data_IF_764959667817
#
_entry.id   IF_764959667817
#
_cell.length_a   1.000
_cell.length_b   1.000
_cell.length_c   1.000
_cell.angle_alpha   90.00
_cell.angle_beta   90.00
_cell.angle_gamma   90.00
#
_symmetry.space_group_name_H-M   'P 1'
#
loop_
_entity.id
_entity.type
_entity.pdbx_description
1 polymer ?
#
# COMPACT_ATOMS: atom_id res chain seq x y z
N UNK A 1 -8.46 26.09 10.90
CA UNK A 1 -8.30 25.45 9.54
C UNK A 1 -9.39 26.62 8.31
N UNK A 2 -8.03 26.96 7.30
CA UNK A 2 -8.54 28.15 6.86
C UNK A 2 -9.43 27.57 5.71
N UNK A 3 -10.42 28.02 5.16
CA UNK A 3 -11.64 27.95 4.18
C UNK A 3 -10.86 27.85 2.75
N UNK A 4 -10.13 28.58 2.41
CA UNK A 4 -9.36 28.38 1.23
C UNK A 4 -8.98 27.01 1.07
N UNK A 5 -8.39 26.52 1.82
CA UNK A 5 -8.08 25.12 1.99
C UNK A 5 -8.95 24.17 2.01
N UNK A 6 -10.04 24.04 2.55
CA UNK A 6 -11.19 23.18 2.46
C UNK A 6 -11.47 23.45 0.83
N UNK A 7 -11.66 24.58 0.28
CA UNK A 7 -12.13 24.34 -0.78
C UNK A 7 -11.56 23.82 -2.29
N UNK A 8 -9.73 23.87 -1.87
CA UNK A 8 -9.15 23.62 -2.73
C UNK A 8 -9.11 22.00 -2.09
N UNK A 9 -9.00 20.88 -1.20
CA UNK A 9 -9.23 19.74 -1.01
C UNK A 9 -10.49 19.46 -1.55
N UNK A 10 -11.47 19.82 -1.27
CA UNK A 10 -12.73 19.25 -2.27
C UNK A 10 -13.29 19.51 -3.31
N UNK A 11 -12.40 20.47 -4.21
CA UNK A 11 -11.85 20.09 -5.64
C UNK A 11 -11.25 19.12 -6.06
N UNK A 12 -10.31 19.00 -5.13
CA UNK A 12 -8.70 17.65 -5.28
C UNK A 12 -10.14 16.15 -5.65
N UNK A 13 -10.40 16.31 -4.40
CA UNK A 13 -11.66 14.99 -4.04
C UNK A 13 -12.51 15.24 -5.33
N UNK A 14 -12.88 15.73 -5.64
CA UNK A 14 -14.51 15.90 -7.11
C UNK A 14 -13.60 15.36 -8.09
N UNK A 15 -11.98 15.88 -8.42
CA UNK A 15 -11.59 15.23 -9.40
C UNK A 15 -11.14 13.62 -9.44
N UNK A 16 -10.38 13.23 -8.54
CA UNK A 16 -10.42 11.99 -7.79
C UNK A 16 -10.98 11.01 -8.04
N UNK A 17 -12.55 11.57 -7.31
CA UNK A 17 -13.78 10.79 -7.65
C UNK A 17 -14.04 10.67 -8.91
N UNK A 18 -13.88 12.10 -9.99
CA UNK A 18 -14.59 11.95 -11.50
C UNK A 18 -14.26 10.68 -12.26
N UNK A 19 -12.53 10.55 -12.02
CA UNK A 19 -12.18 9.23 -12.81
C UNK A 19 -12.58 8.30 -12.66
N UNK A 20 -13.91 7.90 -11.33
CA UNK A 20 -14.32 6.69 -11.36
C UNK A 20 -15.72 6.69 -12.90
N UNK A 21 -15.70 7.90 -13.32
CA UNK A 21 -17.06 7.86 -14.86
C UNK A 21 -16.31 7.05 -15.76
N UNK A 22 -15.06 6.91 -15.89
CA UNK A 22 -14.70 6.15 -16.60
C UNK A 22 -15.32 4.21 -16.47
N UNK A 23 -16.16 3.95 -17.68
CA UNK A 23 -16.24 2.57 -17.71
C UNK A 23 -15.35 1.05 -16.86
N UNK A 24 -14.37 1.50 -17.68
CA UNK A 24 -13.30 0.06 -17.10
C UNK A 24 -13.07 0.96 -15.66
N UNK A 25 -12.22 2.06 -15.12
CA UNK A 25 -12.34 2.31 -13.60
C UNK A 25 -13.63 1.64 -13.00
N UNK A 26 -14.42 2.46 -13.11
CA UNK A 26 -15.53 2.58 -12.79
C UNK A 26 -16.33 0.80 -11.87
N UNK A 27 -15.74 -0.06 -12.97
CA UNK A 27 -16.04 -1.75 -12.95
C UNK A 27 -15.10 -2.02 -12.08
N UNK A 28 -13.83 -1.68 -12.51
CA UNK A 28 -12.43 -2.19 -11.39
C UNK A 28 -12.93 -1.68 -9.92
N UNK A 29 -13.59 -0.72 -9.80
CA UNK A 29 -13.64 -0.15 -8.49
C UNK A 29 -15.17 -0.80 -7.83
N UNK A 30 -15.96 -0.97 -8.38
CA UNK A 30 -17.01 -1.73 -8.27
C UNK A 30 -16.95 -2.95 -7.66
N UNK A 31 -15.93 -3.69 -8.34
CA UNK A 31 -15.75 -4.97 -7.90
C UNK A 31 -14.53 -5.17 -6.72
N UNK A 32 -13.40 -4.11 -6.83
CA UNK A 32 -12.65 -4.34 -5.37
C UNK A 32 -13.18 -3.55 -4.43
N UNK A 33 -14.47 -2.86 -4.10
CA UNK A 33 -15.54 -2.01 -3.08
C UNK A 33 -16.64 -3.17 -2.35
N UNK A 34 -16.75 -3.83 -3.50
CA UNK A 34 -17.70 -5.09 -3.34
C UNK A 34 -16.91 -6.30 -2.30
N UNK A 35 -15.82 -6.58 -3.03
CA UNK A 35 -14.89 -7.37 -2.23
C UNK A 35 -14.50 -6.86 -0.28
N UNK A 36 -14.00 -5.34 -0.59
CA UNK A 36 -13.56 -4.62 1.20
C UNK A 36 -14.43 -4.98 1.96
N UNK A 37 -15.45 -4.32 1.60
CA UNK A 37 -16.56 -4.32 2.49
C UNK A 37 -16.57 -3.96 3.87
N UNK A 38 -15.33 -3.10 4.28
CA UNK A 38 -14.53 -2.85 5.44
C UNK A 38 -15.29 -1.31 5.74
N UNK A 39 -15.60 -0.99 6.91
CA UNK A 39 -16.18 -0.08 7.09
C UNK A 39 -15.25 0.87 8.60
N UNK A 40 -14.18 0.38 9.46
CA UNK A 40 -13.31 0.53 10.07
C UNK A 40 -12.16 1.40 9.39
N UNK A 41 -10.95 1.60 9.84
CA UNK A 41 -9.75 1.90 9.41
C UNK A 41 -9.39 1.11 9.13
N UNK A 42 -8.43 1.15 7.91
CA UNK A 42 -7.75 0.47 7.35
C UNK A 42 -5.95 1.02 6.67
N UNK A 43 -5.05 -0.10 6.77
CA UNK A 43 -4.17 0.58 6.12
C UNK A 43 -3.41 0.06 4.56
N UNK A 44 -2.67 0.63 3.80
CA UNK A 44 -2.02 -0.21 2.27
C UNK A 44 -0.87 0.45 2.35
N UNK A 45 -0.25 -0.52 2.12
CA UNK A 45 1.26 -0.60 1.83
C UNK A 45 1.58 -0.81 0.41
N UNK A 46 2.36 0.09 0.49
CA UNK A 46 2.67 0.89 -1.14
C UNK A 46 4.40 0.12 -1.63
N UNK A 47 4.08 -0.40 -2.27
CA UNK A 47 5.61 -0.71 -2.68
C UNK A 47 6.35 0.30 -4.11
N UNK A 48 5.34 0.99 -4.60
CA UNK A 48 5.69 1.95 -5.80
C UNK A 48 5.79 1.33 -6.88
N UNK A 49 5.33 0.01 -7.13
CA UNK A 49 4.74 -1.11 -8.46
C UNK A 49 3.52 -0.86 -8.30
N UNK A 50 3.03 -0.84 -9.95
CA UNK A 50 1.49 -0.42 -10.54
C UNK A 50 0.23 -1.41 -9.53
N UNK A 51 0.46 -2.20 -9.42
CA UNK A 51 -0.38 -2.69 -8.25
C UNK A 51 -0.79 -2.33 -7.11
N UNK A 52 0.42 -1.95 -6.88
CA UNK A 52 0.16 -1.38 -5.34
C UNK A 52 -0.18 0.38 -5.11
N UNK A 53 0.27 0.79 -6.41
CA UNK A 53 -0.28 2.32 -6.74
C UNK A 53 -1.83 2.64 -7.19
N UNK A 54 -2.11 1.35 -7.95
CA UNK A 54 -3.75 1.40 -8.30
C UNK A 54 -4.88 0.94 -7.06
N UNK A 55 -3.97 0.16 -5.95
CA UNK A 55 -4.73 -0.43 -4.79
C UNK A 55 -4.76 1.06 -3.83
N UNK A 56 -3.71 1.97 -4.15
CA UNK A 56 -3.53 3.30 -3.17
C UNK A 56 -4.64 4.08 -3.57
N UNK A 57 -4.46 3.92 -5.21
CA UNK A 57 -5.77 4.54 -5.56
C UNK A 57 -7.32 4.50 -5.48
N UNK A 58 -7.56 3.13 -5.56
CA UNK A 58 -8.95 2.43 -5.40
C UNK A 58 -9.32 2.80 -3.89
N UNK A 59 -8.38 2.69 -2.99
CA UNK A 59 -8.84 2.61 -1.28
C UNK A 59 -8.60 4.23 -1.04
N UNK A 60 -7.76 5.50 -1.81
CA UNK A 60 -8.54 6.69 -1.69
C UNK A 60 -9.78 6.88 -2.44
N UNK A 61 -10.00 6.48 -3.05
CA UNK A 61 -11.61 6.71 -3.75
C UNK A 61 -12.81 5.82 -2.56
N UNK A 62 -12.51 4.52 -2.36
CA UNK A 62 -13.16 4.19 -0.73
C UNK A 62 -13.33 5.16 0.26
N UNK A 63 -12.17 5.60 0.55
CA UNK A 63 -12.10 6.01 1.48
C UNK A 63 -12.80 7.38 1.51
N UNK A 64 -13.00 8.31 0.61
CA UNK A 64 -13.78 9.43 0.05
C UNK A 64 -15.10 9.03 0.44
N UNK A 65 -15.38 8.00 -0.29
CA UNK A 65 -16.69 7.97 -0.69
C UNK A 65 -17.73 7.12 0.58
N UNK A 66 -16.82 6.13 1.76
CA UNK A 66 -17.10 5.71 2.45
C UNK A 66 -17.26 6.23 3.94
N UNK A 67 -16.01 7.68 4.14
CA UNK A 67 -15.87 8.27 5.34
C UNK A 67 -15.03 7.79 6.19
N UNK A 68 -14.31 6.58 5.54
CA UNK A 68 -12.88 6.51 6.18
C UNK A 68 -11.73 6.70 6.10
N UNK A 69 -11.08 6.28 7.20
CA UNK A 69 -9.57 6.25 7.67
C UNK A 69 -8.64 5.59 6.95
N UNK A 70 -7.94 6.12 6.11
CA UNK A 70 -7.12 5.39 5.08
C UNK A 70 -5.97 5.43 5.62
N UNK A 71 -4.28 4.67 5.93
CA UNK A 71 -3.16 5.26 6.24
C UNK A 71 -2.39 4.51 5.13
N UNK A 72 -1.00 5.19 4.56
CA UNK A 72 -0.33 4.33 3.41
C UNK A 72 1.13 4.92 4.04
N UNK A 73 1.42 3.28 3.61
CA UNK A 73 2.68 3.43 4.85
C UNK A 73 3.49 2.67 3.23
N UNK A 74 4.86 3.11 3.32
CA UNK A 74 6.08 2.56 2.35
C UNK A 74 7.11 2.18 3.41
N UNK A 75 8.02 0.81 2.47
CA UNK A 75 8.59 0.78 3.71
C UNK A 75 10.16 0.66 2.89
N UNK A 76 11.01 1.56 3.33
CA UNK A 76 12.43 1.52 2.97
C UNK A 76 13.07 0.75 3.50
N UNK A 77 13.57 -0.21 2.79
CA UNK A 77 14.41 -1.37 3.22
C UNK A 77 15.66 -0.69 3.52
N UNK A 78 16.56 0.41 2.90
CA UNK A 78 17.67 0.95 2.85
C UNK A 78 19.17 0.20 2.57
N UNK A 79 18.46 -1.15 1.48
CA UNK A 79 19.28 -2.05 1.32
C UNK A 79 20.38 -1.66 0.00
N UNK A 80 19.68 -0.98 -0.50
CA UNK A 80 20.49 -0.23 -1.91
C UNK A 80 20.80 1.69 -1.69
N UNK A 81 21.65 2.16 -2.19
CA UNK A 81 21.55 3.83 -1.82
C UNK A 81 20.82 4.78 -2.50
N UNK A 82 20.01 3.42 -3.36
CA UNK A 82 18.69 4.53 -4.27
C UNK A 82 17.70 3.98 -3.72
N UNK A 83 17.52 3.42 -2.66
CA UNK A 83 16.26 3.03 -2.00
C UNK A 83 15.54 3.71 -1.30
N UNK A 84 16.31 5.57 -0.63
CA UNK A 84 15.75 6.55 0.21
C UNK A 84 15.00 7.32 -1.25
N UNK A 85 15.98 7.37 -2.54
CA UNK A 85 15.02 8.60 -3.62
C UNK A 85 14.34 7.74 -4.76
N UNK A 86 13.55 6.04 -4.08
CA UNK A 86 12.67 5.52 -4.68
C UNK A 86 11.57 5.85 -3.97
N UNK A 87 11.47 5.38 -2.43
CA UNK A 87 10.62 5.99 -1.73
C UNK A 87 10.08 7.31 -1.36
N UNK A 88 10.86 8.31 -1.86
CA UNK A 88 10.43 9.32 -1.98
C UNK A 88 9.57 9.85 -3.32
N UNK A 89 10.68 9.41 -3.78
CA UNK A 89 9.75 9.41 -5.67
C UNK A 89 8.15 9.11 -5.34
N UNK A 90 8.25 7.55 -5.28
CA UNK A 90 6.28 7.01 -4.89
C UNK A 90 5.55 7.97 -3.88
N UNK A 91 6.54 8.56 -2.61
CA UNK A 91 6.03 9.60 -1.98
C UNK A 91 5.47 10.82 -3.08
N UNK A 92 5.98 11.33 -3.49
CA UNK A 92 5.71 12.40 -4.72
C UNK A 92 4.55 12.21 -5.54
N UNK A 93 4.42 10.43 -6.08
CA UNK A 93 3.55 10.42 -6.86
C UNK A 93 1.65 10.03 -5.86
N UNK A 94 2.13 9.53 -4.80
CA UNK A 94 0.78 9.77 -4.20
C UNK A 94 0.35 11.04 -3.11
N UNK A 95 1.22 12.07 -3.09
CA UNK A 95 0.83 12.89 -3.03
C UNK A 95 0.05 13.89 -4.13
N UNK A 96 0.47 13.48 -5.23
CA UNK A 96 -0.63 14.36 -6.36
C UNK A 96 -2.05 13.64 -6.76
N UNK A 97 -2.23 12.46 -6.54
CA UNK A 97 -3.35 12.25 -5.72
C UNK A 97 -4.06 12.06 -4.08
N UNK A 98 -3.59 13.19 -3.57
CA UNK A 98 -3.94 13.67 -2.30
C UNK A 98 -3.94 12.24 -1.72
N UNK A 99 -2.88 11.81 -1.07
CA UNK A 99 -2.33 10.23 -0.43
C UNK A 99 -1.35 11.44 0.09
N UNK A 100 -1.03 11.12 1.36
CA UNK A 100 0.07 11.17 2.36
C UNK A 100 0.37 10.19 2.90
N UNK A 101 1.83 9.86 2.81
CA UNK A 101 2.01 8.40 3.07
C UNK A 101 3.05 8.04 4.03
N UNK A 102 3.32 7.60 5.00
CA UNK A 102 4.68 7.56 6.15
C UNK A 102 5.54 6.84 5.43
N UNK A 103 6.80 7.22 5.24
CA UNK A 103 7.69 5.88 5.17
C UNK A 103 8.52 5.17 6.38
N UNK A 104 8.31 4.13 6.60
CA UNK A 104 8.96 3.06 7.92
C UNK A 104 10.21 2.79 7.17
N UNK A 105 11.03 3.15 8.06
CA UNK A 105 12.31 3.05 7.69
C UNK A 105 13.35 1.44 8.01
N UNK A 106 13.51 0.82 7.51
CA UNK A 106 14.46 -0.32 8.02
C UNK A 106 15.49 0.56 9.28
N UNK A 107 16.03 0.15 10.24
CA UNK A 107 16.88 0.52 11.14
C UNK A 107 17.75 -0.37 11.39
N UNK A 108 18.64 -0.82 11.95
CA UNK A 108 19.46 -1.79 11.82
C UNK A 108 20.55 -2.62 10.70
N UNK A 109 21.30 -3.31 11.58
CA UNK A 109 22.60 -4.59 10.45
C UNK A 109 21.16 -4.66 9.66
N UNK A 110 22.02 -4.56 8.28
CA UNK A 110 22.10 -5.54 7.48
C UNK A 110 22.23 -7.22 7.01
N UNK A 111 20.99 -7.70 6.47
CA UNK A 111 21.69 -9.84 6.45
C UNK A 111 22.70 -9.68 5.30
N UNK A 112 23.77 -10.23 5.63
CA UNK A 112 24.87 -10.43 4.53
C UNK A 112 24.08 -12.30 3.64
N UNK A 113 23.31 -12.78 3.98
CA UNK A 113 22.44 -13.79 3.91
C UNK A 113 20.91 -14.04 3.83
N UNK A 114 20.16 -14.60 2.78
CA UNK A 114 18.64 -14.39 2.89
C UNK A 114 18.56 -13.35 2.55
N UNK A 115 19.10 -12.15 2.17
CA UNK A 115 18.28 -10.48 2.42
C UNK A 115 16.97 -10.33 1.51
N UNK A 116 16.68 -11.16 0.41
CA UNK A 116 15.19 -10.94 0.08
C UNK A 116 14.40 -11.75 1.16
N UNK A 117 14.51 -12.76 1.81
CA UNK A 117 13.26 -13.47 3.14
C UNK A 117 13.59 -12.25 3.90
N UNK A 118 14.51 -12.13 4.53
CA UNK A 118 14.95 -11.51 5.36
C UNK A 118 14.26 -9.81 4.91
N UNK A 119 14.07 -9.23 4.06
CA UNK A 119 13.85 -7.63 3.78
C UNK A 119 12.10 -8.01 3.78
N UNK A 120 11.57 -9.23 3.21
CA UNK A 120 9.98 -9.55 3.32
C UNK A 120 9.54 -9.77 4.66
N UNK A 121 10.34 -10.33 5.64
CA UNK A 121 9.98 -10.49 7.07
C UNK A 121 10.40 -9.10 8.00
N UNK A 122 10.97 -8.67 7.75
CA UNK A 122 11.00 -7.26 8.09
C UNK A 122 9.99 -6.13 7.30
N UNK A 123 9.56 -6.20 6.39
CA UNK A 123 8.35 -5.41 5.68
C UNK A 123 7.44 -5.98 6.81
N UNK A 124 6.41 -6.93 6.89
CA UNK A 124 5.27 -7.43 7.45
C UNK A 124 5.39 -6.77 9.34
N UNK A 125 7.24 -7.11 9.57
CA UNK A 125 7.23 -6.54 10.86
C UNK A 125 7.00 -4.87 11.14
N UNK A 126 7.53 -4.37 10.39
CA UNK A 126 7.63 -2.97 10.45
C UNK A 126 5.77 -2.16 10.13
N UNK A 127 5.40 -2.88 9.21
CA UNK A 127 3.74 -2.79 9.01
C UNK A 127 2.97 -3.08 9.95
N UNK A 128 3.37 -4.39 10.50
CA UNK A 128 2.06 -4.47 11.79
C UNK A 128 2.31 -4.08 12.86
N UNK A 129 3.69 -3.81 13.14
CA UNK A 129 4.21 -2.98 13.91
C UNK A 129 3.35 -1.62 14.46
N UNK A 130 2.98 -0.63 13.11
CA UNK A 130 2.60 0.20 13.07
C UNK A 130 1.22 0.26 13.07
N UNK A 131 0.46 -0.89 12.08
CA UNK A 131 -0.98 -0.76 12.18
C UNK A 131 -1.29 -1.30 13.68
N UNK A 132 -0.65 -2.04 14.46
CA UNK A 132 -0.99 -2.24 16.10
C UNK A 132 -0.42 -0.86 16.65
N UNK A 133 0.26 -0.17 16.34
CA UNK A 133 0.08 1.19 16.96
C UNK A 133 -0.42 2.53 17.30
N UNK A 134 -1.39 1.93 15.79
CA UNK A 134 -2.45 3.03 14.98
C UNK A 134 -4.09 1.90 15.69
N UNK A 135 -3.92 1.02 16.47
CA UNK A 135 -5.50 0.39 16.22
C UNK A 135 -5.73 0.19 14.85
N UNK A 136 -5.15 -0.54 13.40
CA UNK A 136 -5.71 -0.51 12.65
C UNK A 136 -5.75 -2.52 12.55
N UNK A 137 -6.92 -2.66 12.08
CA UNK A 137 -6.78 -4.14 12.03
C UNK A 137 -6.65 -4.94 10.50
N UNK A 138 -6.75 -4.08 9.80
CA UNK A 138 -6.89 -4.20 8.23
C UNK A 138 -6.01 -3.52 7.31
N UNK A 139 -5.19 -4.59 7.06
CA UNK A 139 -3.37 -3.86 5.83
C UNK A 139 -3.78 -4.83 4.93
N UNK A 140 -4.03 -3.94 3.86
CA UNK A 140 -4.07 -4.00 2.24
C UNK A 140 -2.96 -4.46 1.49
N UNK A 141 -2.57 -5.33 0.61
CA UNK A 141 -1.48 -5.72 0.07
C UNK A 141 -2.04 -5.64 -1.27
N UNK A 142 -0.61 -5.10 -2.27
CA UNK A 142 -0.88 -5.03 -3.95
C UNK A 142 -0.04 -5.88 -4.15
N UNK A 143 -0.73 -7.41 -3.81
CA UNK A 143 0.12 -8.80 -4.37
C UNK A 143 -1.43 -9.70 -5.38
N UNK A 144 -0.41 -9.90 -6.24
CA UNK A 144 -1.09 -10.90 -7.18
C UNK A 144 -1.21 -12.36 -6.81
N UNK A 145 -2.58 -13.22 -7.03
CA UNK A 145 -2.79 -14.20 -6.46
C UNK A 145 -1.81 -15.48 -7.59
N UNK A 146 -1.19 -14.52 -8.58
CA UNK A 146 0.16 -15.20 -9.06
C UNK A 146 1.24 -15.22 -8.43
N UNK A 147 1.82 -14.03 -7.48
CA UNK A 147 2.92 -14.19 -6.95
C UNK A 147 2.87 -15.10 -6.09
N UNK A 148 1.90 -15.20 -5.25
CA UNK A 148 1.70 -16.11 -4.43
C UNK A 148 1.95 -17.43 -4.86
N UNK A 149 1.35 -17.55 -5.87
CA UNK A 149 1.04 -18.83 -6.92
C UNK A 149 2.62 -19.40 -6.85
N UNK A 150 3.66 -18.61 -7.92
CA UNK A 150 4.84 -18.54 -8.08
C UNK A 150 5.97 -18.40 -6.93
N UNK A 151 5.69 -18.17 -5.99
CA UNK A 151 6.64 -17.76 -4.27
C UNK A 151 6.36 -19.69 -3.98
N UNK A 152 5.03 -20.10 -4.41
CA UNK A 152 4.98 -21.43 -3.91
C UNK A 152 5.64 -22.35 -4.82
N UNK A 153 5.32 -22.07 -5.94
CA UNK A 153 5.90 -23.30 -6.95
C UNK A 153 7.89 -23.08 -6.68
N UNK A 154 8.24 -21.90 -6.73
CA UNK A 154 9.96 -21.98 -5.80
C UNK A 154 9.92 -21.76 -4.70
N UNK A 155 9.29 -22.86 -3.59
CA UNK A 155 9.70 -23.37 -2.60
C UNK A 155 9.34 -24.71 -3.06
N UNK A 156 8.50 -25.11 -3.39
CA UNK A 156 8.31 -26.77 -4.30
C UNK A 156 10.15 -26.90 -4.30
N UNK A 157 10.43 -25.90 -5.78
CA UNK A 157 11.49 -26.38 -6.15
C UNK A 157 12.71 -26.68 -5.43
N UNK A 158 12.92 -25.59 -4.45
CA UNK A 158 13.62 -25.43 -3.52
C UNK A 158 13.47 -26.39 -2.16
N UNK A 159 12.42 -27.39 -2.31
CA UNK A 159 12.49 -28.58 -1.17
C UNK A 159 11.93 -27.75 0.35
N UNK A 160 11.66 -26.08 0.18
CA UNK A 160 12.18 -25.79 1.47
C UNK A 160 10.26 -25.43 2.68
N UNK A 161 9.97 -26.79 2.04
CA UNK A 161 8.73 -26.92 2.35
C UNK A 161 7.33 -25.98 2.77
N UNK A 162 6.36 -26.30 2.93
CA UNK A 162 5.51 -25.47 3.23
C UNK A 162 5.09 -24.50 4.54
N UNK A 163 5.97 -24.21 5.15
CA UNK A 163 6.07 -24.03 6.68
C UNK A 163 6.52 -22.42 5.97
N UNK A 164 5.27 -21.54 6.35
CA UNK A 164 5.52 -20.47 6.16
C UNK A 164 5.08 -19.51 4.74
N UNK A 165 3.90 -20.67 4.18
CA UNK A 165 2.61 -19.80 3.44
C UNK A 165 1.78 -18.95 4.36
#
# INVERSE_FOLDING_TARGET
MNLKNLSAQNKKHKKILSQLNQKKISRIYNEFSSSLKVKENLAVAVSGGPDSLALAYLTKCYSLKNKIKVRYYIVNHKLRKESSLEADSVKKVLKNIDIQCTILNWNGKKPSKNIQARARDKRYSLLSNECKKKNIKHLLLGHHLNDLFENFLIRIVRGSGLNGL
#
